data_IF_602004412751
#
_entry.id   IF_602004412751
#
_cell.length_a   1.000
_cell.length_b   1.000
_cell.length_c   1.000
_cell.angle_alpha   90.00
_cell.angle_beta   90.00
_cell.angle_gamma   90.00
#
_symmetry.space_group_name_H-M   'P 1'
#
loop_
_entity.id
_entity.type
_entity.pdbx_description
1 polymer ?
#
# COMPACT_ATOMS: atom_id res chain seq x y z
N UNK A 1 25.62 6.16 -30.57
CA UNK A 1 24.85 5.13 -30.96
C UNK A 1 23.83 5.75 -30.78
N UNK A 2 22.62 6.07 -31.38
CA UNK A 2 21.79 6.76 -31.02
C UNK A 2 20.43 5.98 -30.86
N UNK A 3 20.17 5.77 -29.27
CA UNK A 3 18.46 5.05 -29.02
C UNK A 3 17.10 5.62 -29.83
N UNK A 4 16.56 4.74 -30.78
CA UNK A 4 15.34 5.69 -31.33
C UNK A 4 14.32 5.26 -30.10
N UNK A 5 13.85 6.40 -29.54
CA UNK A 5 12.46 6.97 -28.27
C UNK A 5 11.88 6.47 -28.77
N UNK A 6 11.00 5.53 -29.67
CA UNK A 6 9.92 5.33 -30.10
C UNK A 6 9.68 4.29 -30.18
N UNK A 7 9.16 3.73 -28.74
CA UNK A 7 9.03 2.30 -28.33
C UNK A 7 6.95 2.38 -28.59
N UNK A 8 6.23 2.09 -29.40
CA UNK A 8 5.07 2.60 -29.68
C UNK A 8 3.97 1.91 -28.50
N UNK A 9 4.21 1.52 -27.15
CA UNK A 9 2.94 1.00 -26.84
C UNK A 9 2.00 0.25 -26.78
N UNK A 10 1.02 0.38 -28.22
CA UNK A 10 0.26 -0.38 -28.70
C UNK A 10 0.20 -1.46 -29.84
N UNK A 11 1.55 -2.08 -29.45
CA UNK A 11 2.09 -2.93 -30.60
C UNK A 11 2.48 -3.86 -29.85
N UNK A 12 2.45 -4.38 -28.57
CA UNK A 12 2.43 -5.13 -28.14
C UNK A 12 1.49 -5.97 -27.38
N UNK A 13 0.35 -5.67 -27.57
CA UNK A 13 -0.85 -6.47 -27.43
C UNK A 13 -1.14 -7.40 -28.36
N UNK A 14 -1.21 -7.34 -29.34
CA UNK A 14 -1.90 -8.41 -30.44
C UNK A 14 -1.32 -9.96 -30.43
N UNK A 15 -0.46 -10.46 -29.83
CA UNK A 15 0.61 -11.96 -30.57
C UNK A 15 0.06 -12.62 -28.86
N UNK A 16 -0.02 -12.30 -27.76
CA UNK A 16 -0.18 -13.17 -26.90
C UNK A 16 -1.61 -14.19 -26.08
N UNK A 17 -2.62 -13.23 -26.87
CA UNK A 17 -4.30 -13.96 -26.06
C UNK A 17 -5.06 -15.38 -26.68
N UNK A 18 -3.74 -16.21 -27.75
CA UNK A 18 -4.72 -17.26 -27.81
C UNK A 18 -4.67 -18.45 -27.55
N UNK A 19 -3.31 -18.43 -26.26
CA UNK A 19 -3.12 -19.91 -26.68
C UNK A 19 -3.48 -20.42 -24.79
N UNK A 20 -4.55 -19.61 -23.75
CA UNK A 20 -4.49 -20.04 -22.67
C UNK A 20 -5.95 -20.34 -22.43
N UNK A 21 -6.76 -19.99 -23.35
CA UNK A 21 -8.56 -19.66 -23.50
C UNK A 21 -9.01 -21.68 -23.57
N UNK A 22 -8.32 -22.42 -23.79
CA UNK A 22 -9.18 -23.46 -24.11
C UNK A 22 -9.15 -24.57 -22.87
N UNK A 23 -8.97 -24.27 -21.70
CA UNK A 23 -9.39 -24.95 -20.54
C UNK A 23 -9.87 -24.62 -19.48
N UNK A 24 -10.70 -23.63 -19.41
CA UNK A 24 -12.02 -22.80 -18.46
C UNK A 24 -13.34 -23.45 -19.32
N UNK A 25 -14.19 -24.17 -19.30
CA UNK A 25 -15.68 -24.50 -19.40
C UNK A 25 -16.55 -23.44 -18.63
N UNK A 26 -17.46 -22.75 -19.30
CA UNK A 26 -18.42 -21.22 -18.21
C UNK A 26 -18.49 -21.59 -17.47
N UNK A 27 -19.02 -21.93 -16.31
CA UNK A 27 -20.02 -22.31 -15.49
C UNK A 27 -21.18 -20.99 -15.20
N UNK A 28 -22.39 -21.29 -16.40
CA UNK A 28 -23.26 -20.17 -16.10
C UNK A 28 -22.99 -18.84 -16.41
N UNK A 29 -24.34 -17.84 -16.57
CA UNK A 29 -23.96 -17.00 -17.46
C UNK A 29 -23.49 -15.32 -16.09
N UNK A 30 -22.49 -15.15 -16.84
CA UNK A 30 -21.74 -13.79 -16.18
C UNK A 30 -22.33 -12.53 -16.71
N UNK A 31 -23.24 -11.94 -15.57
CA UNK A 31 -24.03 -10.96 -15.67
C UNK A 31 -22.56 -9.99 -16.39
N UNK A 32 -22.12 -9.57 -17.36
CA UNK A 32 -21.28 -8.34 -17.74
C UNK A 32 -21.79 -7.31 -17.13
N UNK A 33 -21.27 -7.05 -15.84
CA UNK A 33 -21.20 -5.76 -14.93
C UNK A 33 -20.23 -5.14 -15.79
N UNK A 34 -20.46 -4.29 -16.82
CA UNK A 34 -19.12 -3.10 -17.70
C UNK A 34 -18.91 -2.25 -15.87
N UNK A 35 -18.10 -1.95 -15.54
CA UNK A 35 -18.09 -1.21 -14.27
C UNK A 35 -18.23 0.65 -15.24
N UNK A 36 -19.16 0.66 -15.13
CA UNK A 36 -19.64 2.30 -15.44
C UNK A 36 -18.30 2.85 -14.80
N UNK A 37 -17.97 3.81 -16.53
CA UNK A 37 -16.62 4.82 -15.08
C UNK A 37 -17.95 5.84 -15.40
N UNK A 38 -17.70 6.02 -13.61
CA UNK A 38 -17.84 6.50 -13.02
C UNK A 38 -17.85 8.40 -12.93
N UNK A 39 -18.40 8.83 -14.00
CA UNK A 39 -17.88 10.92 -13.85
C UNK A 39 -17.82 11.71 -12.51
N UNK A 40 -16.94 12.37 -12.28
CA UNK A 40 -16.86 13.46 -11.18
C UNK A 40 -18.18 14.22 -10.80
N UNK A 41 -19.20 14.01 -11.78
CA UNK A 41 -20.28 14.49 -11.49
C UNK A 41 -21.70 13.48 -10.23
N UNK A 42 -21.00 12.91 -9.98
CA UNK A 42 -21.83 12.07 -8.89
C UNK A 42 -21.36 12.32 -7.84
N UNK A 43 -20.72 13.29 -7.03
CA UNK A 43 -20.09 13.63 -5.79
C UNK A 43 -19.19 12.35 -5.17
N UNK A 44 -18.75 11.83 -5.79
CA UNK A 44 -17.66 10.99 -5.00
C UNK A 44 -16.54 11.46 -4.42
N UNK A 45 -16.02 11.44 -3.61
CA UNK A 45 -14.74 11.61 -3.13
C UNK A 45 -13.35 10.85 -3.56
N UNK A 46 -13.70 9.56 -3.72
CA UNK A 46 -12.82 8.62 -4.60
C UNK A 46 -13.26 8.66 -5.92
N UNK A 47 -12.70 8.98 -7.21
CA UNK A 47 -13.39 8.72 -8.02
C UNK A 47 -13.78 7.37 -8.53
N UNK A 48 -13.95 7.65 -9.51
CA UNK A 48 -14.37 6.55 -10.05
C UNK A 48 -13.10 5.68 -11.31
N UNK A 49 -12.53 4.50 -11.25
CA UNK A 49 -11.54 3.89 -11.04
C UNK A 49 -10.44 4.31 -10.75
N UNK A 50 -10.54 4.71 -9.52
CA UNK A 50 -9.59 5.03 -8.51
C UNK A 50 -9.68 4.17 -6.92
N UNK A 51 -10.77 3.24 -7.18
CA UNK A 51 -10.70 2.26 -5.86
C UNK A 51 -9.87 1.46 -5.57
N UNK A 52 -9.18 1.67 -5.35
CA UNK A 52 -8.12 0.23 -4.99
C UNK A 52 -8.35 -0.32 -3.46
N UNK A 53 -7.38 -1.64 -3.34
CA UNK A 53 -7.05 -2.35 -2.18
C UNK A 53 -5.49 -2.85 -2.64
N UNK A 54 -5.03 -3.30 -1.35
CA UNK A 54 -3.43 -3.43 -1.16
C UNK A 54 -3.68 -5.05 -0.84
N UNK A 55 -3.04 -6.28 -1.31
CA UNK A 55 -3.30 -7.31 -1.41
C UNK A 55 -2.72 -7.80 0.04
N UNK A 56 -2.04 -7.10 0.70
CA UNK A 56 -1.61 -7.50 2.15
C UNK A 56 -2.80 -7.61 3.17
N UNK A 57 -3.72 -6.88 3.09
CA UNK A 57 -5.13 -7.49 3.57
C UNK A 57 -5.64 -8.38 2.97
N UNK A 58 -5.31 -8.83 1.94
CA UNK A 58 -5.89 -10.32 1.55
C UNK A 58 -4.77 -11.40 1.57
N UNK A 59 -3.78 -11.05 2.47
CA UNK A 59 -2.71 -12.30 2.06
C UNK A 59 -2.31 -13.27 2.80
N UNK A 60 -3.77 -14.10 2.94
CA UNK A 60 -3.85 -15.12 3.21
C UNK A 60 -4.83 -16.15 2.38
N UNK A 61 -5.19 -14.77 1.40
CA UNK A 61 -5.93 -15.43 0.10
C UNK A 61 -5.54 -16.48 -0.67
N UNK A 62 -3.89 -15.65 -1.58
CA UNK A 62 -3.25 -16.28 -2.49
C UNK A 62 -2.72 -17.46 -1.94
N UNK A 63 -2.86 -17.86 -0.69
CA UNK A 63 -1.95 -19.22 -0.39
C UNK A 63 -3.17 -20.43 -0.31
N UNK A 64 -4.56 -19.60 -0.34
CA UNK A 64 -5.54 -20.73 -0.15
C UNK A 64 -5.67 -21.64 -0.62
N UNK A 65 -6.46 -22.93 -0.27
CA UNK A 65 -6.50 -23.76 -1.49
C UNK A 65 -8.02 -23.24 -1.66
N UNK A 66 -8.23 -22.51 -2.39
CA UNK A 66 -9.43 -22.20 -3.47
C UNK A 66 -10.22 -23.45 -4.27
N UNK A 67 -11.13 -23.12 -4.43
CA UNK A 67 -12.19 -23.40 -5.88
C UNK A 67 -11.79 -24.43 -6.85
N UNK A 68 -11.22 -23.88 -7.91
CA UNK A 68 -10.44 -24.18 -9.19
C UNK A 68 -8.85 -25.04 -8.66
N UNK A 69 -8.24 -24.84 -7.59
CA UNK A 69 -7.24 -25.85 -6.70
C UNK A 69 -7.71 -26.93 -6.36
N UNK A 70 -8.82 -27.15 -5.52
CA UNK A 70 -9.64 -28.21 -4.86
C UNK A 70 -10.10 -29.15 -5.78
N UNK A 71 -10.65 -28.92 -7.32
CA UNK A 71 -10.51 -29.74 -8.05
C UNK A 71 -9.34 -30.09 -8.86
N UNK A 72 -8.48 -29.10 -8.80
CA UNK A 72 -7.29 -29.53 -9.72
C UNK A 72 -6.28 -30.85 -9.00
N UNK A 73 -6.43 -30.43 -7.27
CA UNK A 73 -5.68 -31.15 -6.23
C UNK A 73 -6.33 -32.35 -5.82
N UNK A 74 -7.27 -32.42 -5.99
CA UNK A 74 -8.55 -33.54 -5.26
C UNK A 74 -8.51 -33.76 -4.26
N UNK A 75 -8.76 -32.37 -3.55
CA UNK A 75 -8.77 -31.90 -1.70
C UNK A 75 -9.71 -31.30 -1.43
N UNK A 76 -10.55 -31.01 -0.40
CA UNK A 76 -11.67 -30.10 -0.04
C UNK A 76 -10.64 -28.66 -0.16
N UNK A 77 -12.53 -28.02 -0.85
CA UNK A 77 -11.29 -26.53 -0.99
C UNK A 77 -11.54 -25.95 1.09
N UNK A 78 -11.39 -24.24 1.16
CA UNK A 78 -11.04 -24.22 2.27
C UNK A 78 -12.88 -23.21 2.50
N UNK A 79 -12.94 -23.76 3.76
CA UNK A 79 -14.45 -23.32 3.98
C UNK A 79 -14.41 -21.96 4.64
N UNK A 80 -15.18 -21.51 4.69
CA UNK A 80 -15.70 -20.11 5.09
C UNK A 80 -17.18 -19.42 5.29
N UNK A 81 -17.32 -18.35 5.73
CA UNK A 81 -18.33 -17.26 5.46
C UNK A 81 -18.04 -15.98 4.58
N UNK A 82 -19.49 -15.41 3.69
CA UNK A 82 -18.39 -14.42 2.86
C UNK A 82 -19.87 -13.35 2.89
N UNK A 83 -20.50 -13.46 4.11
CA UNK A 83 -21.76 -12.66 4.18
C UNK A 83 -23.11 -12.99 3.38
N UNK A 84 -24.13 -12.85 4.11
CA UNK A 84 -25.93 -13.11 3.71
C UNK A 84 -26.12 -12.49 2.67
N UNK A 85 -27.45 -12.41 2.12
CA UNK A 85 -28.02 -11.58 1.63
C UNK A 85 -28.01 -10.15 2.18
N UNK A 86 -28.23 -9.68 2.80
CA UNK A 86 -28.30 -8.66 3.96
C UNK A 86 -26.71 -7.25 3.87
N UNK A 87 -25.45 -8.78 3.60
CA UNK A 87 -24.30 -8.15 3.89
C UNK A 87 -23.59 -7.23 2.34
N UNK A 88 -23.25 -6.23 2.34
CA UNK A 88 -22.34 -5.55 4.04
C UNK A 88 -23.15 -4.66 4.71
N UNK A 89 -24.65 -4.32 4.34
CA UNK A 89 -25.20 -3.51 5.46
C UNK A 89 -25.43 -4.14 7.01
N UNK A 90 -25.81 -4.89 6.68
CA UNK A 90 -25.79 -5.50 8.11
C UNK A 90 -24.29 -6.66 7.87
N UNK A 91 -23.31 -6.22 8.90
CA UNK A 91 -21.97 -6.76 8.66
C UNK A 91 -22.56 -8.36 9.89
N UNK A 92 -23.32 -8.10 10.49
CA UNK A 92 -23.93 -9.45 11.27
C UNK A 92 -24.02 -10.57 10.56
N UNK A 93 -24.36 -10.46 9.21
CA UNK A 93 -24.84 -11.28 8.61
C UNK A 93 -24.00 -12.38 7.99
N UNK A 94 -23.41 -13.45 8.52
CA UNK A 94 -22.06 -13.99 7.86
C UNK A 94 -22.41 -14.81 6.97
N UNK A 95 -24.31 -14.99 6.77
CA UNK A 95 -24.22 -16.26 5.56
C UNK A 95 -23.92 -17.45 6.13
N UNK A 96 -24.19 -18.20 5.00
CA UNK A 96 -23.70 -19.91 5.19
C UNK A 96 -21.84 -20.56 5.28
N UNK A 97 -21.44 -21.41 5.39
CA UNK A 97 -20.09 -21.80 4.86
C UNK A 97 -20.40 -22.04 3.68
N UNK A 98 -19.11 -21.50 2.64
CA UNK A 98 -19.25 -21.44 1.04
C UNK A 98 -17.87 -21.91 1.39
N UNK A 99 -17.36 -22.79 0.08
CA UNK A 99 -15.89 -22.81 -0.22
C UNK A 99 -15.60 -21.38 -0.77
N UNK A 100 -14.28 -20.88 -0.31
CA UNK A 100 -13.73 -19.52 -0.20
C UNK A 100 -13.08 -19.72 -1.62
N UNK A 101 -12.84 -17.98 -2.53
CA UNK A 101 -11.74 -18.18 -3.08
C UNK A 101 -10.18 -18.90 -2.68
N UNK A 102 -9.93 -18.84 -3.72
CA UNK A 102 -7.90 -19.19 -3.38
C UNK A 102 -7.06 -18.72 -4.43
N UNK A 103 -5.86 -18.20 -4.35
CA UNK A 103 -4.71 -17.62 -5.53
C UNK A 103 -5.40 -16.69 -5.95
N UNK A 104 -4.74 -15.96 -6.99
CA UNK A 104 -4.36 -14.51 -7.41
C UNK A 104 -6.22 -14.75 -8.17
N UNK A 105 -6.12 -15.39 -9.01
CA UNK A 105 -7.43 -15.59 -10.15
C UNK A 105 -8.53 -15.36 -9.17
N UNK A 106 -9.16 -15.96 -8.36
CA UNK A 106 -9.99 -15.80 -7.84
C UNK A 106 -10.13 -14.78 -6.86
N UNK A 107 -8.95 -14.62 -6.35
CA UNK A 107 -9.22 -13.55 -5.30
C UNK A 107 -9.45 -12.03 -6.04
N UNK A 108 -8.47 -12.00 -7.48
CA UNK A 108 -8.90 -10.89 -8.33
C UNK A 108 -10.29 -10.73 -8.63
N UNK A 109 -11.30 -11.85 -8.98
CA UNK A 109 -12.43 -11.99 -9.31
C UNK A 109 -13.20 -11.22 -8.17
N UNK A 110 -13.02 -12.02 -6.96
CA UNK A 110 -13.29 -11.92 -6.08
C UNK A 110 -13.26 -9.92 -6.01
N UNK A 111 -11.90 -9.48 -5.65
CA UNK A 111 -12.34 -8.08 -5.79
C UNK A 111 -13.21 -7.25 -6.71
N UNK A 112 -12.54 -7.22 -7.95
CA UNK A 112 -13.41 -7.24 -9.38
C UNK A 112 -14.84 -7.21 -8.61
N UNK A 113 -15.74 -8.27 -8.39
CA UNK A 113 -16.94 -8.15 -7.74
C UNK A 113 -17.24 -7.73 -6.41
N UNK A 114 -16.35 -7.05 -6.11
CA UNK A 114 -16.75 -6.07 -4.67
C UNK A 114 -16.33 -4.79 -5.14
N UNK A 115 -15.87 -4.32 -6.26
CA UNK A 115 -16.21 -2.97 -7.24
C UNK A 115 -14.71 -2.15 -6.80
N UNK A 116 -13.74 -2.88 -6.34
CA UNK A 116 -12.55 -2.55 -7.12
C UNK A 116 -12.42 -2.42 -8.47
N UNK A 117 -11.29 -1.52 -8.67
CA UNK A 117 -10.75 -1.39 -9.29
C UNK A 117 -9.38 -1.62 -10.23
N UNK A 118 -8.40 -1.28 -8.78
CA UNK A 118 -7.10 -1.16 -8.89
C UNK A 118 -6.73 -1.89 -7.65
N UNK A 119 -5.48 -2.90 -8.15
CA UNK A 119 -5.33 -3.33 -7.03
C UNK A 119 -3.67 -3.16 -6.60
N UNK A 120 -2.92 -2.86 -5.79
CA UNK A 120 -1.31 -2.69 -5.35
C UNK A 120 -0.69 -4.11 -4.68
N UNK A 121 0.27 -4.27 -4.56
CA UNK A 121 0.57 -5.35 -4.08
C UNK A 121 2.02 -5.24 -2.73
N UNK A 122 1.95 -6.21 -2.14
CA UNK A 122 2.62 -6.34 -1.13
C UNK A 122 3.40 -7.14 -0.92
N UNK A 123 4.28 -6.93 -2.30
CA UNK A 123 5.65 -7.96 -2.42
C UNK A 123 4.15 -9.00 -3.54
N UNK A 124 5.30 -9.76 -4.68
CA UNK A 124 4.08 -10.63 -5.25
C UNK A 124 4.61 -12.00 -4.96
N UNK A 125 5.64 -12.15 -4.69
CA UNK A 125 5.59 -13.37 -3.91
C UNK A 125 5.31 -14.03 -2.33
N UNK A 126 4.22 -13.26 -2.04
CA UNK A 126 4.04 -13.77 -0.35
C UNK A 126 3.45 -14.45 0.13
N UNK A 127 4.12 -15.88 -0.28
CA UNK A 127 3.41 -17.06 -0.32
C UNK A 127 4.23 -18.32 -1.18
N UNK A 128 5.21 -18.45 -0.53
CA UNK A 128 6.27 -19.73 -1.39
C UNK A 128 5.91 -20.92 -1.26
N UNK A 129 4.93 -20.91 -0.27
CA UNK A 129 4.81 -22.44 -0.01
C UNK A 129 3.50 -23.33 -0.34
N UNK A 130 2.88 -22.32 -1.33
CA UNK A 130 1.28 -22.71 -1.42
C UNK A 130 0.97 -24.03 -2.75
N UNK A 131 0.74 -24.73 -2.17
CA UNK A 131 0.43 -26.13 -2.90
C UNK A 131 -1.30 -26.09 -3.29
N UNK A 132 -1.98 -25.21 -3.08
CA UNK A 132 -3.15 -24.38 -3.96
C UNK A 132 -2.91 -23.24 -4.58
N UNK A 133 -1.72 -23.01 -4.55
CA UNK A 133 -1.49 -21.66 -5.68
C UNK A 133 -2.20 -21.94 -7.23
N UNK A 134 -2.22 -21.12 -7.65
CA UNK A 134 -2.81 -20.73 -9.04
C UNK A 134 -1.39 -20.72 -10.20
N UNK A 135 -0.63 -20.27 -9.63
CA UNK A 135 0.67 -20.01 -10.15
C UNK A 135 1.94 -20.46 -9.29
N UNK A 136 2.77 -21.60 -9.83
CA UNK A 136 3.66 -21.94 -9.55
C UNK A 136 4.29 -20.75 -9.06
N UNK A 137 4.90 -20.34 -7.50
CA UNK A 137 5.60 -19.12 -6.38
C UNK A 137 7.02 -19.60 -7.09
N UNK A 138 7.83 -18.49 -7.68
CA UNK A 138 9.44 -18.48 -7.47
C UNK A 138 9.82 -18.09 -6.31
N UNK A 139 10.78 -19.43 -6.56
CA UNK A 139 11.14 -19.14 -4.83
C UNK A 139 11.52 -17.70 -4.54
N UNK A 140 11.02 -17.88 -3.04
CA UNK A 140 11.52 -16.11 -2.48
C UNK A 140 12.79 -16.23 -2.18
N UNK A 141 13.49 -15.02 -2.46
CA UNK A 141 15.36 -14.81 -2.50
C UNK A 141 16.06 -15.12 -3.24
N UNK A 142 15.10 -14.71 -4.62
CA UNK A 142 15.88 -13.78 -5.54
C UNK A 142 16.11 -14.96 -6.74
N UNK A 143 16.21 -13.64 -8.13
CA UNK A 143 16.43 -14.23 -9.40
C UNK A 143 18.05 -14.40 -9.42
N UNK A 144 18.79 -15.13 -8.89
CA UNK A 144 20.09 -15.37 -8.61
C UNK A 144 20.20 -15.87 -9.96
N UNK A 145 19.58 -16.32 -11.11
CA UNK A 145 20.32 -17.34 -12.21
C UNK A 145 19.68 -16.24 -13.21
N UNK A 146 19.70 -16.48 -14.74
CA UNK A 146 19.12 -16.12 -15.63
C UNK A 146 17.78 -16.84 -15.74
N UNK A 147 18.09 -18.56 -15.37
CA UNK A 147 16.32 -19.33 -15.84
C UNK A 147 15.61 -18.75 -14.14
N UNK A 148 15.75 -18.40 -13.29
CA UNK A 148 15.17 -18.17 -11.96
C UNK A 148 14.55 -16.40 -12.74
N UNK A 149 15.50 -16.00 -13.38
CA UNK A 149 14.66 -14.68 -13.53
C UNK A 149 13.83 -14.95 -14.51
N UNK A 150 13.98 -15.60 -15.77
CA UNK A 150 12.66 -16.08 -16.74
C UNK A 150 11.84 -16.64 -15.98
N UNK A 151 11.83 -17.27 -15.15
CA UNK A 151 10.44 -18.07 -14.69
C UNK A 151 9.67 -16.70 -13.74
N UNK A 152 10.27 -16.29 -13.27
CA UNK A 152 10.13 -14.91 -12.27
C UNK A 152 8.78 -13.77 -13.31
N UNK A 153 9.27 -13.74 -14.29
CA UNK A 153 9.11 -12.81 -15.42
C UNK A 153 7.94 -13.20 -16.42
N UNK A 154 8.11 -14.55 -16.19
CA UNK A 154 6.60 -15.61 -16.71
C UNK A 154 5.67 -15.21 -15.69
N UNK A 155 6.09 -15.40 -14.51
CA UNK A 155 5.07 -15.20 -13.40
C UNK A 155 4.11 -14.25 -13.49
N UNK A 156 4.95 -12.89 -13.94
CA UNK A 156 4.67 -11.72 -13.93
C UNK A 156 3.53 -11.28 -14.92
N UNK A 157 3.84 -12.52 -16.47
CA UNK A 157 3.02 -12.16 -17.37
C UNK A 157 1.99 -12.88 -17.15
N UNK A 158 1.78 -14.22 -16.19
CA UNK A 158 0.36 -14.82 -15.46
C UNK A 158 -0.46 -14.16 -14.71
N UNK A 159 0.16 -12.89 -13.83
CA UNK A 159 -0.49 -12.40 -13.00
C UNK A 159 -1.45 -11.42 -13.85
N UNK A 160 -0.31 -10.59 -15.09
CA UNK A 160 -1.33 -9.63 -15.80
C UNK A 160 -2.31 -10.09 -16.95
N UNK A 161 -2.00 -11.61 -17.15
CA UNK A 161 -3.47 -12.14 -17.64
C UNK A 161 -4.65 -12.22 -16.86
N UNK A 162 -4.65 -12.42 -15.70
CA UNK A 162 -5.40 -12.66 -14.31
C UNK A 162 -5.99 -11.07 -14.25
N UNK A 163 -5.54 -9.85 -14.37
CA UNK A 163 -5.72 -8.40 -13.82
C UNK A 163 -6.01 -8.18 -15.29
N UNK A 164 -6.24 -8.59 -16.30
CA UNK A 164 -6.84 -8.18 -17.65
C UNK A 164 -8.39 -9.10 -17.63
N UNK A 165 -8.10 -10.03 -17.43
CA UNK A 165 -9.37 -10.97 -17.29
C UNK A 165 -10.32 -10.54 -16.57
N UNK A 166 -10.16 -10.10 -15.55
CA UNK A 166 -10.85 -9.39 -14.20
C UNK A 166 -10.89 -7.56 -14.76
N UNK A 167 -10.60 -7.31 -15.42
CA UNK A 167 -10.20 -5.70 -15.63
C UNK A 167 -10.20 -4.88 -14.44
N UNK A 168 -8.83 -5.10 -13.24
CA UNK A 168 -7.87 -5.45 -12.38
C UNK A 168 -6.82 -4.03 -13.07
N UNK A 169 -6.47 -2.86 -12.42
CA UNK A 169 -5.63 -2.22 -12.77
C UNK A 169 -4.44 -2.29 -11.67
N UNK A 170 -3.21 -2.64 -12.10
CA UNK A 170 -1.85 -3.05 -10.92
C UNK A 170 -1.30 -1.75 -10.77
N UNK A 171 -1.55 -1.16 -9.62
CA UNK A 171 -1.39 0.36 -9.09
C UNK A 171 0.12 0.69 -8.55
N UNK A 172 0.35 0.16 -7.65
CA UNK A 172 1.20 0.04 -6.90
C UNK A 172 1.50 -1.52 -6.40
N UNK A 173 2.76 -1.71 -5.78
CA UNK A 173 3.84 -2.77 -4.97
C UNK A 173 5.00 -2.08 -3.84
N UNK A 174 4.35 -2.79 -2.72
CA UNK A 174 5.82 -2.72 -1.66
C UNK A 174 6.78 -3.64 -2.11
N UNK A 175 7.56 -3.51 -3.19
CA UNK A 175 8.27 -4.52 -3.63
C UNK A 175 9.88 -4.23 -3.12
N UNK A 176 10.87 -4.10 -3.82
CA UNK A 176 12.34 -4.53 -3.44
C UNK A 176 12.74 -3.23 -3.32
N UNK A 177 13.49 -2.59 -2.50
CA UNK A 177 14.33 -1.85 -2.44
C UNK A 177 15.45 -1.81 -1.48
N UNK A 178 17.00 -2.05 -2.66
CA UNK A 178 17.99 -2.22 -1.65
C UNK A 178 18.44 -1.77 -0.18
N UNK A 179 18.14 -2.37 0.51
CA UNK A 179 18.31 -1.74 2.01
C UNK A 179 19.52 -1.49 2.48
N UNK A 180 20.30 -2.18 1.85
CA UNK A 180 22.04 -2.17 2.49
C UNK A 180 22.76 -1.28 1.84
N UNK A 181 22.13 -0.62 0.71
CA UNK A 181 22.59 0.72 -0.16
C UNK A 181 22.29 1.51 0.66
N UNK A 182 22.92 2.85 0.97
CA UNK A 182 22.39 4.11 1.64
C UNK A 182 22.68 5.29 0.78
N UNK A 183 22.90 5.12 -0.69
CA UNK A 183 23.17 6.24 -1.87
C UNK A 183 24.35 6.49 -2.07
N UNK A 184 24.09 7.05 -3.29
CA UNK A 184 25.42 7.12 -4.23
C UNK A 184 26.93 8.04 -2.90
N UNK A 185 26.39 8.84 -2.75
CA UNK A 185 27.71 9.48 -1.67
C UNK A 185 27.69 9.02 -0.13
N UNK A 186 27.24 7.87 -0.02
CA UNK A 186 27.15 6.78 1.51
C UNK A 186 28.99 6.30 0.99
N UNK A 187 29.33 6.08 2.29
CA UNK A 187 31.04 5.52 2.51
C UNK A 187 30.59 4.35 1.58
N UNK A 188 29.88 3.60 1.74
CA UNK A 188 29.77 2.30 0.58
C UNK A 188 29.51 2.80 -1.02
N UNK A 189 29.44 3.72 -1.33
CA UNK A 189 29.54 4.09 -2.40
C UNK A 189 28.70 3.42 -3.52
N UNK A 190 28.86 2.88 -4.55
CA UNK A 190 27.91 2.51 -5.73
C UNK A 190 26.82 1.44 -5.02
N UNK A 191 25.71 1.07 -5.70
CA UNK A 191 24.83 0.15 -5.05
C UNK A 191 26.01 -1.28 -5.84
N UNK A 192 25.26 -2.50 -5.18
CA UNK A 192 25.91 -3.96 -5.65
C UNK A 192 25.82 -4.14 -7.06
N UNK A 193 26.52 -4.95 -7.63
CA UNK A 193 26.17 -5.34 -9.02
C UNK A 193 24.77 -6.48 -8.71
N UNK A 194 24.72 -6.87 -7.70
CA UNK A 194 23.43 -7.41 -7.65
C UNK A 194 22.10 -7.08 -6.89
N UNK A 195 22.28 -5.75 -5.83
CA UNK A 195 21.00 -5.50 -6.01
C UNK A 195 20.64 -4.50 -6.80
N UNK A 196 21.72 -3.57 -7.98
CA UNK A 196 20.81 -3.41 -8.80
C UNK A 196 20.82 -4.19 -9.80
N UNK A 197 20.75 -5.64 -10.48
CA UNK A 197 20.75 -6.35 -11.27
C UNK A 197 19.15 -6.88 -10.27
N UNK A 198 18.75 -6.94 -9.05
CA UNK A 198 17.76 -7.55 -8.27
C UNK A 198 16.24 -6.44 -8.95
N UNK A 199 16.57 -4.89 -9.11
CA UNK A 199 16.30 -3.95 -8.89
C UNK A 199 15.51 -3.63 -9.92
N UNK A 200 16.57 -4.22 -11.07
CA UNK A 200 16.34 -4.01 -12.76
C UNK A 200 14.68 -4.81 -13.12
N UNK A 201 15.39 -5.97 -12.47
CA UNK A 201 14.38 -7.36 -12.66
C UNK A 201 12.82 -6.80 -12.08
N UNK A 202 12.64 -5.98 -10.57
CA UNK A 202 11.85 -5.74 -9.85
C UNK A 202 11.19 -4.50 -10.69
N UNK A 203 11.90 -3.92 -11.16
CA UNK A 203 11.34 -2.95 -12.24
C UNK A 203 10.80 -3.62 -13.70
N UNK A 204 11.35 -4.86 -14.42
CA UNK A 204 10.87 -5.16 -15.65
C UNK A 204 9.56 -5.81 -14.65
N UNK A 205 9.20 -6.95 -13.85
CA UNK A 205 8.23 -7.27 -13.46
C UNK A 205 6.94 -6.24 -13.57
N UNK A 206 7.55 -5.09 -12.58
CA UNK A 206 6.20 -3.97 -12.30
C UNK A 206 6.24 -3.25 -13.94
N UNK A 207 6.62 -3.42 -14.85
CA UNK A 207 6.61 -2.76 -16.23
C UNK A 207 5.59 -3.87 -16.80
N UNK A 208 5.83 -4.95 -16.70
CA UNK A 208 4.91 -6.32 -17.32
C UNK A 208 3.70 -6.00 -16.78
N UNK A 209 3.17 -5.73 -15.34
CA UNK A 209 2.54 -5.76 -14.89
C UNK A 209 1.62 -4.22 -15.37
N UNK A 210 2.19 -3.44 -15.86
CA UNK A 210 1.68 -2.17 -16.15
C UNK A 210 1.53 -1.08 -15.08
N UNK A 211 2.70 -1.45 -13.89
CA UNK A 211 2.47 -0.70 -12.56
C UNK A 211 3.38 0.51 -12.13
N UNK A 212 2.48 1.87 -12.77
CA UNK A 212 3.29 2.55 -12.36
C UNK A 212 4.02 3.19 -11.21
N UNK A 213 3.69 2.67 -10.36
CA UNK A 213 4.49 2.55 -8.28
C UNK A 213 5.39 1.66 -8.21
N UNK A 214 6.04 1.88 -7.71
CA UNK A 214 6.48 0.80 -7.02
C UNK A 214 7.25 1.38 -5.42
N UNK A 215 6.85 0.55 -4.43
CA UNK A 215 7.83 1.12 -3.36
C UNK A 215 8.12 0.54 -2.15
N UNK A 216 7.94 0.91 -0.86
CA UNK A 216 8.60 0.58 0.74
C UNK A 216 6.94 0.54 1.00
N UNK A 217 6.53 -0.67 1.94
CA UNK A 217 5.70 -0.24 2.79
C UNK A 217 6.27 0.58 4.08
N UNK A 218 7.24 1.31 4.62
CA UNK A 218 8.03 1.97 5.19
C UNK A 218 8.45 3.45 5.08
N UNK A 219 9.08 4.15 6.12
CA UNK A 219 9.39 5.53 5.67
C UNK A 219 10.99 5.27 5.42
N UNK A 220 11.29 6.63 4.42
CA UNK A 220 12.38 6.55 3.60
C UNK A 220 13.64 6.15 4.04
N UNK A 221 14.19 6.13 5.64
CA UNK A 221 14.97 5.77 6.53
C UNK A 221 14.90 4.17 6.38
N UNK A 222 13.88 3.62 6.73
CA UNK A 222 13.54 2.19 7.73
C UNK A 222 13.72 2.02 8.56
N UNK A 223 13.81 3.12 9.76
CA UNK A 223 14.54 3.00 11.15
C UNK A 223 13.94 3.97 12.16
N UNK A 224 12.67 4.61 11.75
CA UNK A 224 12.32 5.39 12.57
C UNK A 224 13.22 6.67 13.48
N UNK A 225 14.21 6.94 12.41
CA UNK A 225 15.45 7.84 13.48
C UNK A 225 14.85 9.43 13.42
N UNK A 226 15.42 10.38 14.14
CA UNK A 226 14.76 11.41 14.61
C UNK A 226 15.66 12.57 14.11
N UNK A 227 16.87 11.96 13.68
CA UNK A 227 18.20 13.10 13.42
C UNK A 227 18.28 13.59 11.68
N UNK A 228 18.35 14.73 11.54
CA UNK A 228 18.80 14.86 10.14
C UNK A 228 19.29 14.34 9.32
N UNK A 229 20.47 13.89 9.70
CA UNK A 229 21.18 13.40 8.69
C UNK A 229 20.98 11.85 8.02
N UNK A 230 20.52 11.05 8.83
CA UNK A 230 19.31 9.61 8.21
C UNK A 230 18.48 10.14 6.95
N UNK A 231 17.57 10.62 7.48
CA UNK A 231 16.85 11.80 6.60
C UNK A 231 17.27 12.03 4.93
N UNK A 232 18.45 12.80 5.52
CA UNK A 232 19.31 13.62 4.25
C UNK A 232 19.79 12.65 3.12
N UNK A 233 20.49 11.63 3.97
CA UNK A 233 21.04 10.02 2.87
C UNK A 233 19.95 9.70 2.62
N UNK A 234 18.58 9.36 3.12
CA UNK A 234 17.75 9.04 2.82
C UNK A 234 17.25 9.66 1.51
N UNK A 235 17.30 10.84 1.51
CA UNK A 235 17.09 11.76 0.42
C UNK A 235 17.77 12.02 -1.11
N UNK A 236 19.11 11.76 -0.52
CA UNK A 236 19.58 11.49 -1.72
C UNK A 236 19.41 9.58 -2.64
N UNK A 237 19.03 8.63 -1.78
CA UNK A 237 18.93 7.41 -1.97
C UNK A 237 18.06 7.46 -2.81
N UNK A 238 16.87 7.68 -2.19
CA UNK A 238 15.71 8.04 -3.18
C UNK A 238 15.57 8.38 -4.75
N UNK A 239 16.64 9.78 -4.69
CA UNK A 239 16.47 10.58 -5.78
C UNK A 239 16.98 9.58 -6.98
N UNK A 240 18.54 8.93 -6.52
CA UNK A 240 18.70 8.06 -7.46
C UNK A 240 18.33 6.94 -7.66
N UNK A 241 17.61 6.37 -6.91
CA UNK A 241 16.79 5.12 -6.93
C UNK A 241 15.51 5.26 -7.91
N UNK A 242 15.43 6.67 -7.94
CA UNK A 242 13.53 7.05 -8.42
C UNK A 242 14.13 7.67 -10.36
N UNK A 243 15.85 8.28 -10.67
CA UNK A 243 16.48 8.51 -11.29
C UNK A 243 16.88 7.17 -12.32
N UNK A 244 17.05 5.69 -11.73
CA UNK A 244 16.96 4.38 -11.97
C UNK A 244 15.47 3.88 -12.66
N UNK A 245 14.48 3.88 -11.94
CA UNK A 245 13.51 3.60 -12.55
C UNK A 245 12.55 4.29 -13.17
N UNK A 246 12.75 5.55 -13.59
CA UNK A 246 12.30 6.30 -14.75
C UNK A 246 12.64 5.99 -15.81
N UNK A 247 13.76 5.28 -15.83
CA UNK A 247 13.92 4.71 -16.93
C UNK A 247 12.63 3.70 -18.12
N UNK A 248 12.29 2.93 -16.54
CA UNK A 248 11.12 2.14 -16.90
C UNK A 248 9.62 2.83 -16.95
N UNK A 249 9.84 4.23 -16.87
CA UNK A 249 8.24 4.80 -16.38
C UNK A 249 7.75 4.53 -15.36
N UNK A 250 8.34 4.14 -14.07
CA UNK A 250 8.21 4.01 -12.85
C UNK A 250 8.56 4.80 -11.88
N UNK A 251 7.46 5.19 -10.68
CA UNK A 251 8.03 6.28 -9.77
C UNK A 251 7.95 5.20 -8.34
N UNK A 252 9.24 5.42 -7.71
CA UNK A 252 9.58 4.66 -6.61
C UNK A 252 8.68 5.63 -5.07
N UNK A 253 7.87 5.18 -4.66
CA UNK A 253 7.34 5.71 -3.30
C UNK A 253 8.22 5.23 -1.67
N UNK A 254 7.33 6.51 -1.48
CA UNK A 254 7.96 6.11 0.59
C UNK A 254 6.34 5.58 1.09
N UNK A 255 6.65 5.17 2.07
CA UNK A 255 5.43 4.70 3.14
C UNK A 255 5.63 5.30 4.38
N UNK A 256 3.73 5.72 4.79
CA UNK A 256 4.43 6.28 6.19
C UNK A 256 3.84 5.36 7.32
N UNK A 257 4.51 4.89 8.40
CA UNK A 257 3.59 4.86 10.06
C UNK A 257 3.68 6.40 10.90
N UNK A 258 3.25 6.03 11.69
CA UNK A 258 2.83 7.37 12.30
C UNK A 258 4.35 8.12 12.77
N UNK A 259 5.32 7.30 13.15
CA UNK A 259 6.63 7.59 13.75
C UNK A 259 7.25 8.71 12.24
N UNK A 260 7.14 8.38 11.27
CA UNK A 260 7.65 9.48 10.17
C UNK A 260 6.77 11.11 10.19
N UNK A 261 5.92 10.78 11.02
CA UNK A 261 5.33 12.35 11.19
C UNK A 261 5.65 12.93 12.54
N UNK A 262 7.08 12.19 13.26
CA UNK A 262 7.41 12.97 14.64
C UNK A 262 8.57 13.74 14.32
N UNK A 263 8.72 14.75 15.15
CA UNK A 263 9.56 16.35 14.99
C UNK A 263 11.01 15.62 14.75
N UNK A 264 11.48 16.27 13.96
CA UNK A 264 13.11 16.52 13.48
C UNK A 264 13.88 16.67 14.33
N UNK A 265 14.92 16.32 15.40
CA UNK A 265 15.67 16.91 16.35
C UNK A 265 16.79 17.34 15.61
N UNK A 266 16.60 18.66 15.50
CA UNK A 266 17.07 19.85 14.56
C UNK A 266 18.11 20.63 15.83
N UNK A 267 17.47 21.12 17.01
CA UNK A 267 17.98 21.50 17.64
C UNK A 267 18.94 21.85 18.70
N UNK A 268 19.48 22.13 19.53
CA UNK A 268 20.74 22.09 21.01
C UNK A 268 19.93 21.10 21.91
N UNK A 269 21.22 20.99 22.85
CA UNK A 269 20.79 20.05 23.40
C UNK A 269 20.14 20.88 24.70
N UNK A 270 18.92 20.93 24.93
CA UNK A 270 18.25 21.08 25.97
C UNK A 270 17.75 20.51 27.47
N UNK A 271 17.64 21.18 28.50
CA UNK A 271 17.31 20.53 29.83
C UNK A 271 15.51 20.91 29.87
N UNK A 272 14.88 19.95 30.09
CA UNK A 272 13.45 19.80 30.32
C UNK A 272 13.01 19.27 31.54
N UNK A 273 12.15 19.66 32.34
CA UNK A 273 11.57 18.99 33.57
C UNK A 273 10.04 18.85 33.30
N UNK A 274 9.53 18.65 32.53
CA UNK A 274 7.58 18.33 32.04
C UNK A 274 8.14 16.96 31.49
N UNK A 275 7.64 16.09 32.02
CA UNK A 275 7.34 14.96 30.60
C UNK A 275 6.41 15.15 29.51
N UNK A 276 7.06 15.18 28.30
CA UNK A 276 6.40 15.22 26.98
C UNK A 276 4.62 15.26 26.54
N UNK A 277 4.51 13.98 27.42
CA UNK A 277 3.37 13.75 27.22
C UNK A 277 1.73 14.13 27.58
N UNK A 278 2.30 13.99 29.36
CA UNK A 278 1.57 14.38 30.39
C UNK A 278 1.36 15.75 30.83
N UNK A 279 3.00 16.29 30.57
CA UNK A 279 3.15 17.31 31.13
C UNK A 279 3.60 17.29 33.11
N UNK A 280 3.76 16.54 33.15
CA UNK A 280 3.94 15.73 34.80
C UNK A 280 5.55 16.28 35.06
N UNK A 281 5.71 17.23 36.00
CA UNK A 281 6.93 17.18 36.68
C UNK A 281 7.77 15.85 36.72
N UNK A 282 8.86 15.84 35.53
CA UNK A 282 9.89 14.87 35.61
C UNK A 282 11.55 15.58 36.04
N UNK A 283 12.28 14.45 36.48
CA UNK A 283 13.65 15.10 37.22
C UNK A 283 14.38 15.53 35.78
N UNK A 284 15.60 16.66 36.24
CA UNK A 284 15.71 17.50 35.05
C UNK A 284 16.72 16.79 33.73
N UNK A 285 16.32 16.59 32.61
CA UNK A 285 16.65 15.61 31.60
C UNK A 285 17.27 16.25 30.64
N UNK A 286 18.28 16.04 29.79
CA UNK A 286 18.80 16.14 28.78
C UNK A 286 18.08 15.77 26.97
N UNK A 287 17.71 16.62 26.86
CA UNK A 287 17.31 16.19 25.51
C UNK A 287 17.31 17.47 24.10
N UNK A 288 16.94 16.38 23.16
CA UNK A 288 17.90 17.89 21.95
C UNK A 288 16.00 18.13 21.89
N UNK A 289 16.60 19.64 21.32
CA UNK A 289 15.19 20.30 20.82
C UNK A 289 15.17 20.13 19.82
N UNK A 290 13.46 20.91 19.12
CA UNK A 290 12.85 20.71 18.12
C UNK A 290 12.15 21.74 17.28
N UNK A 291 12.63 21.99 16.68
CA UNK A 291 11.89 23.59 15.39
C UNK A 291 10.28 23.40 15.18
N UNK A 292 10.18 22.36 15.78
CA UNK A 292 8.35 21.60 14.98
C UNK A 292 8.85 21.07 13.74
N UNK A 293 9.08 20.91 12.68
CA UNK A 293 9.77 20.27 11.53
C UNK A 293 9.28 18.94 11.47
N UNK A 294 8.37 18.47 10.77
CA UNK A 294 8.28 16.93 11.01
C UNK A 294 9.27 16.05 10.10
N UNK A 295 9.77 15.04 10.47
CA UNK A 295 10.53 13.82 9.98
C UNK A 295 9.90 13.78 8.38
N UNK A 296 8.77 13.55 7.97
CA UNK A 296 8.93 13.39 6.26
C UNK A 296 8.36 14.83 5.40
N UNK A 297 8.15 16.10 6.36
CA UNK A 297 8.22 17.31 6.13
C UNK A 297 9.82 17.59 5.61
N UNK A 298 10.64 17.03 6.13
CA UNK A 298 12.16 17.41 5.88
C UNK A 298 12.62 16.47 4.38
N UNK A 299 12.01 15.25 4.66
CA UNK A 299 12.09 14.84 3.44
C UNK A 299 11.61 15.12 1.87
N UNK A 300 10.69 15.64 2.23
CA UNK A 300 9.99 16.55 0.90
C UNK A 300 10.40 17.70 0.55
N UNK A 301 10.99 18.58 1.40
CA UNK A 301 12.22 19.62 1.60
C UNK A 301 13.31 19.53 0.77
N UNK A 302 13.88 18.65 1.26
CA UNK A 302 15.20 18.37 0.69
C UNK A 302 14.88 17.49 -1.09
N UNK A 303 13.58 16.80 -1.44
CA UNK A 303 14.01 15.80 -2.62
C UNK A 303 13.11 16.47 -4.02
N UNK A 304 13.81 16.17 -4.80
CA UNK A 304 13.15 17.10 -5.87
C UNK A 304 11.67 16.15 -5.69
N UNK A 305 10.91 17.04 -6.07
CA UNK A 305 8.99 16.45 -6.21
C UNK A 305 9.04 16.27 -7.50
N UNK A 306 9.84 15.89 -8.51
CA UNK A 306 9.15 15.14 -9.91
C UNK A 306 9.60 14.21 -9.70
N UNK A 307 11.08 13.99 -8.93
CA UNK A 307 11.43 12.43 -8.49
C UNK A 307 10.55 11.58 -7.48
N UNK A 308 10.54 11.90 -6.22
CA UNK A 308 9.98 11.28 -5.17
C UNK A 308 8.44 11.63 -4.58
N UNK A 309 7.83 10.47 -4.98
CA UNK A 309 6.24 10.72 -4.42
C UNK A 309 6.29 9.71 -3.07
N UNK A 310 5.38 9.99 -3.03
CA UNK A 310 4.62 9.83 -1.41
C UNK A 310 3.47 8.88 -1.69
N UNK A 311 3.62 7.52 -0.72
CA UNK A 311 2.24 7.10 -0.46
C UNK A 311 1.82 7.23 1.61
N UNK A 312 0.86 8.06 1.16
CA UNK A 312 0.42 8.69 2.64
C UNK A 312 -0.93 7.16 3.45
N UNK A 313 -0.44 6.42 4.10
CA UNK A 313 -1.03 5.78 4.75
C UNK A 313 -1.87 7.03 6.05
N UNK A 314 -3.15 7.38 5.37
CA UNK A 314 -4.14 7.77 6.38
C UNK A 314 -4.40 7.37 7.73
N UNK A 315 -4.92 6.23 7.90
CA UNK A 315 -4.88 6.36 9.45
C UNK A 315 -3.62 6.56 10.51
N UNK A 316 -2.47 5.88 10.02
CA UNK A 316 -1.13 6.34 10.55
C UNK A 316 -0.87 7.81 10.43
N UNK A 317 -1.10 8.38 9.73
CA UNK A 317 -0.66 10.02 9.50
C UNK A 317 -1.81 10.92 10.97
N UNK A 318 -3.51 9.82 10.99
CA UNK A 318 -4.21 10.42 12.24
C UNK A 318 -3.65 10.10 13.30
N UNK A 319 -3.07 8.71 13.57
CA UNK A 319 -2.11 8.51 14.60
C UNK A 319 -1.10 9.31 15.13
N UNK A 320 -0.44 9.88 14.13
CA UNK A 320 0.44 10.76 14.35
C UNK A 320 -0.05 12.12 14.99
N UNK A 321 -0.77 12.71 14.67
CA UNK A 321 -1.73 13.78 15.12
C UNK A 321 -1.72 13.51 17.01
N UNK A 322 -2.18 12.51 17.40
CA UNK A 322 -2.41 12.22 18.60
C UNK A 322 -1.10 11.71 19.72
N UNK A 323 -0.25 10.47 19.04
CA UNK A 323 1.02 10.26 19.27
C UNK A 323 1.85 11.32 19.22
N UNK A 324 2.24 12.39 18.27
CA UNK A 324 3.51 13.10 17.87
C UNK A 324 2.63 14.81 18.88
N UNK A 325 1.88 14.91 19.62
CA UNK A 325 1.55 16.31 19.58
C UNK A 325 1.77 17.12 20.36
N UNK A 326 3.15 16.65 21.30
CA UNK A 326 3.71 17.63 21.38
C UNK A 326 5.47 17.44 21.45
N UNK A 327 6.17 18.75 21.25
CA UNK A 327 7.55 18.66 21.45
C UNK A 327 8.14 20.09 22.22
N UNK A 328 9.58 19.79 22.65
CA UNK A 328 10.29 20.54 23.29
C UNK A 328 10.83 21.41 22.12
N UNK A 329 10.78 22.86 22.70
CA UNK A 329 11.46 23.36 21.83
C UNK A 329 13.05 23.43 21.74
N UNK A 330 13.53 24.48 21.38
CA UNK A 330 14.89 25.07 21.39
C UNK A 330 15.21 25.51 22.96
N UNK A 331 14.39 26.07 23.68
CA UNK A 331 14.39 26.43 25.19
C UNK A 331 14.04 25.57 26.41
N UNK A 332 13.83 24.40 25.67
CA UNK A 332 13.52 23.39 26.23
C UNK A 332 12.12 23.29 26.72
N UNK A 333 11.31 24.31 26.39
CA UNK A 333 9.25 24.00 27.23
C UNK A 333 8.84 23.34 26.31
N UNK A 334 7.64 22.74 26.84
CA UNK A 334 7.20 21.67 26.35
C UNK A 334 5.71 22.69 25.30
N UNK A 335 5.40 22.45 24.40
CA UNK A 335 4.80 23.02 22.87
C UNK A 335 3.89 22.17 22.59
N UNK A 336 3.02 22.81 22.10
CA UNK A 336 1.70 22.19 21.80
C UNK A 336 1.70 21.90 20.05
N UNK A 337 1.85 20.60 19.55
CA UNK A 337 1.91 21.29 17.97
C UNK A 337 1.34 20.13 17.00
N UNK A 338 0.15 20.18 17.31
CA UNK A 338 -0.82 19.12 16.33
C UNK A 338 -0.65 18.97 14.90
N UNK A 339 -0.09 17.44 14.18
CA UNK A 339 -0.36 17.66 12.82
C UNK A 339 -1.49 17.29 12.46
N UNK A 340 -1.27 18.36 10.94
CA UNK A 340 -2.52 17.74 10.42
C UNK A 340 -1.95 17.36 8.96
N UNK A 341 -2.36 15.96 8.48
CA UNK A 341 -2.42 15.06 7.51
C UNK A 341 -2.76 16.23 6.43
N UNK A 342 -4.12 16.50 6.23
CA UNK A 342 -5.06 17.30 4.84
C UNK A 342 -4.17 18.27 4.77
N UNK A 343 -3.54 19.22 5.65
CA UNK A 343 -2.58 20.51 5.52
C UNK A 343 -1.51 19.84 4.61
N UNK A 344 -1.28 18.89 5.56
CA UNK A 344 0.26 18.21 4.67
C UNK A 344 0.85 17.99 3.59
N UNK A 345 -0.65 17.05 2.65
CA UNK A 345 -0.81 17.05 1.54
C UNK A 345 -1.19 18.38 0.30
N UNK A 346 -1.93 19.47 1.21
CA UNK A 346 -1.55 20.47 0.34
C UNK A 346 -1.06 21.17 0.11
N UNK A 347 -0.08 20.95 1.12
CA UNK A 347 1.45 21.83 0.66
C UNK A 347 2.12 21.75 -0.56
N UNK A 348 1.81 19.76 -1.01
CA UNK A 348 2.66 19.76 -2.10
C UNK A 348 2.05 18.08 -2.76
N UNK A 349 1.03 18.40 -3.21
CA UNK A 349 -0.42 17.53 -3.80
C UNK A 349 0.00 16.55 -5.12
N UNK A 350 1.13 17.30 -5.65
CA UNK A 350 1.44 16.27 -6.45
C UNK A 350 2.22 15.89 -5.89
N UNK A 351 2.97 15.18 -4.69
CA UNK A 351 3.67 14.29 -4.27
C UNK A 351 3.56 13.15 -3.45
N UNK A 352 1.85 13.17 -3.50
CA UNK A 352 1.21 12.10 -2.55
C UNK A 352 0.49 11.34 -4.06
N UNK A 353 0.81 10.63 -4.68
CA UNK A 353 -0.29 9.93 -5.32
C UNK A 353 -0.95 8.80 -4.93
N UNK A 354 -0.50 7.70 -3.97
CA UNK A 354 -1.50 6.86 -3.20
C UNK A 354 -1.44 7.40 -2.00
N UNK A 355 -2.40 6.77 -1.61
CA UNK A 355 -3.38 6.58 -0.17
C UNK A 355 -3.80 5.45 0.29
N UNK A 356 -3.17 5.14 1.12
CA UNK A 356 -3.78 3.65 1.88
C UNK A 356 -4.59 4.50 2.88
N UNK A 357 -6.31 3.65 2.48
CA UNK A 357 -7.22 4.04 2.91
C UNK A 357 -7.48 3.21 3.90
N UNK A 358 -6.87 3.41 5.06
CA UNK A 358 -7.02 2.24 6.63
C UNK A 358 -7.78 3.18 7.44
N UNK A 359 -8.76 2.31 7.94
CA UNK A 359 -9.75 2.97 8.93
C UNK A 359 -9.46 2.49 10.46
N UNK A 360 -9.71 2.98 11.39
CA UNK A 360 -9.43 2.82 12.42
C UNK A 360 -10.22 3.67 13.85
N UNK A 361 -9.78 3.47 15.23
CA UNK A 361 -9.58 4.39 16.23
C UNK A 361 -8.33 4.47 16.03
N UNK A 362 -8.18 6.19 15.70
CA UNK A 362 -6.86 6.88 15.63
C UNK A 362 -6.44 7.39 17.10
N UNK A 363 -7.18 7.96 18.21
CA UNK A 363 -7.08 8.33 19.34
C UNK A 363 -6.04 7.68 20.34
N UNK A 364 -6.21 6.06 19.72
CA UNK A 364 -6.35 5.14 21.26
C UNK A 364 -7.19 4.98 22.46
N UNK A 365 -8.14 5.44 22.23
CA UNK A 365 -8.75 5.58 23.44
C UNK A 365 -9.65 4.37 23.11
N UNK A 366 -10.47 3.46 22.25
CA UNK A 366 -10.94 2.12 21.92
C UNK A 366 -9.80 1.10 22.42
N UNK A 367 -10.43 0.58 23.36
CA UNK A 367 -9.64 -1.24 23.72
C UNK A 367 -9.70 -1.82 22.32
N UNK A 368 -7.89 -1.95 22.39
CA UNK A 368 -7.74 -2.31 20.34
C UNK A 368 -6.43 -3.02 20.79
N UNK A 369 -5.98 -3.25 19.42
CA UNK A 369 -4.87 -4.11 19.55
C UNK A 369 -3.46 -3.51 19.46
N UNK A 370 -2.55 -3.63 20.15
CA UNK A 370 -1.46 -2.43 20.48
C UNK A 370 -1.62 -1.39 21.19
N UNK A 371 -1.31 -1.11 21.87
CA UNK A 371 -1.05 0.74 22.82
C UNK A 371 -2.68 1.08 22.34
N UNK A 372 -3.27 0.35 22.37
CA UNK A 372 -5.24 1.12 21.70
C UNK A 372 -5.93 1.71 20.49
N UNK A 373 -4.49 1.55 19.59
CA UNK A 373 -5.19 1.51 18.55
C UNK A 373 -5.81 0.41 17.63
N UNK A 374 -7.32 0.48 17.10
CA UNK A 374 -7.95 -0.80 16.30
C UNK A 374 -7.85 -0.47 14.74
N UNK A 375 -7.81 -1.46 14.35
CA UNK A 375 -8.19 -1.63 12.40
C UNK A 375 -9.30 -1.61 12.67
N UNK A 376 -9.84 -1.26 11.82
CA UNK A 376 -11.57 -1.46 11.39
C UNK A 376 -11.95 -1.62 10.14
N UNK A 377 -13.32 -1.98 9.25
CA UNK A 377 -13.19 -1.95 7.86
C UNK A 377 -13.55 -0.64 7.72
N UNK A 378 -13.13 -0.15 6.15
CA UNK A 378 -13.64 1.31 5.94
C UNK A 378 -14.93 1.64 5.63
N UNK A 379 -15.13 2.94 6.50
CA UNK A 379 -16.56 3.39 6.44
C UNK A 379 -17.55 2.59 7.45
N UNK A 380 -16.64 1.85 9.04
CA UNK A 380 -17.56 1.52 10.16
C UNK A 380 -17.53 2.51 10.71
N UNK A 381 -19.04 2.64 11.47
CA UNK A 381 -19.69 3.40 12.14
C UNK A 381 -18.60 4.51 13.04
N UNK A 382 -17.67 3.17 13.77
CA UNK A 382 -16.69 3.45 15.18
C UNK A 382 -15.64 4.02 14.85
N UNK A 383 -15.48 4.12 13.09
CA UNK A 383 -14.19 5.37 12.86
C UNK A 383 -14.31 6.27 13.36
N UNK A 384 -12.60 6.79 14.25
CA UNK A 384 -12.74 8.61 14.03
C UNK A 384 -12.25 9.40 13.32
N UNK A 385 -12.05 8.71 12.24
CA UNK A 385 -11.22 9.46 11.08
C UNK A 385 -12.21 10.19 9.93
N UNK A 386 -12.02 11.73 9.96
CA UNK A 386 -12.81 12.14 9.18
C UNK A 386 -12.76 12.39 7.69
N UNK A 387 -12.73 11.02 6.82
CA UNK A 387 -12.16 10.73 5.75
C UNK A 387 -12.88 11.75 4.63
N UNK A 388 -14.13 12.23 4.76
CA UNK A 388 -14.80 13.02 4.17
C UNK A 388 -14.25 14.57 4.35
N UNK A 389 -13.96 15.15 5.48
CA UNK A 389 -12.99 16.17 5.46
C UNK A 389 -11.57 15.92 5.08
N UNK A 390 -11.01 15.04 5.31
CA UNK A 390 -9.67 14.50 4.50
C UNK A 390 -9.81 14.66 2.93
N UNK A 391 -10.94 13.96 2.05
CA UNK A 391 -10.18 14.24 0.84
C UNK A 391 -11.06 15.42 0.42
N UNK A 392 -11.87 15.79 0.54
CA UNK A 392 -12.19 17.20 0.47
C UNK A 392 -11.22 18.44 0.45
N UNK A 393 -10.09 18.53 1.30
CA UNK A 393 -8.85 18.94 1.65
C UNK A 393 -7.80 18.43 0.83
N UNK A 394 -7.50 17.93 0.28
CA UNK A 394 -6.54 17.02 -0.49
C UNK A 394 -7.03 17.82 -1.78
N UNK A 395 -8.39 18.05 -2.08
CA UNK A 395 -8.41 18.40 -3.24
C UNK A 395 -8.62 17.29 -4.30
N UNK A 396 -9.95 16.31 -4.14
CA UNK A 396 -10.05 15.15 -4.95
C UNK A 396 -10.07 15.83 -6.34
N UNK A 397 -9.39 16.04 -7.07
CA UNK A 397 -9.16 16.30 -8.51
C UNK A 397 -9.08 14.98 -9.23
N UNK A 398 -8.79 13.82 -8.85
CA UNK A 398 -9.32 12.36 -9.59
C UNK A 398 -6.95 12.51 -9.96
N UNK A 399 -5.87 12.31 -9.63
CA UNK A 399 -5.07 12.16 -9.37
C UNK A 399 -4.61 11.24 -8.60
N UNK A 400 -4.95 11.02 -7.43
CA UNK A 400 -3.89 10.03 -6.21
C UNK A 400 -5.18 8.54 -6.62
N UNK A 401 -4.64 7.77 -6.36
CA UNK A 401 -5.09 6.27 -6.12
C UNK A 401 -5.29 5.87 -4.29
N UNK A 402 -6.99 5.68 -4.43
CA UNK A 402 -6.79 5.37 -3.11
C UNK A 402 -7.75 3.72 -2.90
N UNK A 403 -6.29 3.40 -2.00
CA UNK A 403 -6.23 1.39 -1.54
C UNK A 403 -6.37 1.31 -0.38
N UNK A 404 -7.58 0.28 -0.15
CA UNK A 404 -8.36 -0.32 1.25
C UNK A 404 -6.98 -1.22 2.13
N UNK A 405 -6.32 -0.53 3.17
CA UNK A 405 -5.59 -1.61 3.84
C UNK A 405 -6.17 -1.80 5.01
N UNK A 406 -6.08 -3.02 5.57
CA UNK A 406 -6.32 -3.35 7.10
C UNK A 406 -5.20 -4.15 7.99
N UNK A 407 -4.57 -4.32 8.99
CA UNK A 407 -3.32 -5.12 8.87
C UNK A 407 -3.90 -6.10 9.76
N UNK A 408 -5.06 -6.43 10.18
CA UNK A 408 -5.54 -7.76 10.86
C UNK A 408 -6.73 -7.96 10.31
N UNK A 409 -6.72 -7.83 8.57
CA UNK A 409 -7.95 -8.04 7.93
C UNK A 409 -7.99 -10.06 7.69
N UNK A 410 -6.75 -10.95 7.75
CA UNK A 410 -6.80 -11.96 8.01
C UNK A 410 -7.35 -12.34 9.56
N UNK A 411 -8.31 -13.52 9.25
CA UNK A 411 -9.32 -13.75 10.54
C UNK A 411 -8.61 -15.04 11.17
N UNK A 412 -7.39 -15.69 10.40
CA UNK A 412 -6.60 -17.22 10.12
C UNK A 412 -7.54 -17.89 10.13
N UNK A 413 -7.41 -19.28 10.56
CA UNK A 413 -8.50 -20.13 10.50
C UNK A 413 -9.81 -20.51 11.48
N UNK A 414 -9.42 -19.10 12.93
CA UNK A 414 -10.91 -19.02 13.14
C UNK A 414 -11.73 -18.48 11.92
N UNK A 415 -11.05 -17.51 11.14
CA UNK A 415 -12.30 -17.30 10.78
C UNK A 415 -11.83 -16.39 8.92
N UNK A 416 -11.95 -17.76 8.14
CA UNK A 416 -10.84 -17.85 6.86
C UNK A 416 -11.37 -17.16 6.08
N UNK A 417 -12.94 -16.71 6.57
CA UNK A 417 -13.49 -15.54 5.35
C UNK A 417 -13.44 -13.93 6.30
N UNK A 418 -12.60 -13.99 6.87
CA UNK A 418 -12.86 -12.34 7.57
C UNK A 418 -12.26 -11.16 6.80
N UNK A 419 -11.24 -11.32 5.87
CA UNK A 419 -10.31 -10.53 4.90
C UNK A 419 -11.11 -10.20 3.50
N UNK A 420 -11.45 -11.16 3.50
CA UNK A 420 -13.04 -11.10 2.04
C UNK A 420 -13.79 -10.22 2.29
N UNK A 421 -14.71 -10.18 3.43
CA UNK A 421 -16.11 -9.85 4.09
C UNK A 421 -15.06 -8.54 4.23
N UNK A 422 -14.34 -8.19 4.98
CA UNK A 422 -13.90 -6.70 5.11
C UNK A 422 -13.04 -6.07 4.16
N UNK A 423 -12.93 -6.21 2.85
CA UNK A 423 -12.84 -6.32 1.85
C UNK A 423 -14.47 -5.60 0.95
N UNK A 424 -15.20 -6.25 0.94
CA UNK A 424 -16.89 -5.87 0.81
C UNK A 424 -17.36 -4.52 1.65
N UNK A 425 -16.97 -4.92 2.92
CA UNK A 425 -17.74 -3.74 3.57
C UNK A 425 -16.90 -2.28 3.20
N UNK A 426 -15.58 -2.36 3.28
CA UNK A 426 -14.58 -1.39 2.73
C UNK A 426 -14.31 -0.67 1.79
N UNK A 427 -14.80 -1.98 0.11
CA UNK A 427 -15.27 -1.22 -1.00
C UNK A 427 -16.85 -0.40 -1.12
N UNK A 428 -17.58 -1.15 -0.02
CA UNK A 428 -18.90 -0.08 -0.21
C UNK A 428 -19.01 1.24 0.33
N UNK A 429 -17.88 1.40 2.01
CA UNK A 429 -17.92 2.40 2.52
C UNK A 429 -16.87 3.32 1.62
N UNK A 430 -16.31 2.78 0.90
CA UNK A 430 -15.06 3.74 -0.46
C UNK A 430 -16.02 4.58 -0.88
N UNK A 431 -16.82 3.59 -1.63
CA UNK A 431 -17.45 3.64 -3.09
C UNK A 431 -19.10 4.85 -2.58
N UNK A 432 -19.41 4.91 -1.13
CA UNK A 432 -20.07 5.39 -0.54
C UNK A 432 -19.76 7.04 -0.11
N UNK A 433 -18.77 7.27 -0.44
CA UNK A 433 -17.71 8.80 0.31
C UNK A 433 -18.23 9.58 -0.64
N UNK A 434 -18.93 10.52 0.23
CA UNK A 434 -19.69 11.86 -0.59
C UNK A 434 -18.92 12.80 0.04
N UNK A 435 -18.46 14.18 -1.08
CA UNK A 435 -18.17 15.35 -0.75
C UNK A 435 -19.03 16.55 -0.92
#
# INVERSE_FOLDING_TARGET
>A
MAFDSTFNRRRFMVGAGAAVAAAFSPIGPASVFTPARASAADGRLIPGGKLGTIAYSQRDVPTRVGIAASARLGVSPTMGRLGGPNFPQDPTDLGPLVPLPGGWAELFEFLANCGFQQIEFAGYGQNAANPGGDVPNPAPGGVTTPQSRAAYLAYARTLRGFLDAYGLEAIGNHGFIPNTWNGPNSPGGAMSAQDYERLQTELEFAAILGTPYMGTGSDPTNAGNRNIEPWTVAGEKWEALNTISRQWGIHLYTHNHSPAYNFLQDGPMVTVTEDRVTGRPIPPTQVRGESGKRLMQHYLDITDPALCVIEMDVYWAHVAQHQWRWRYDWEGNRVEDVFDPAAQVAKQPQRYQLFHAKDGDATGEAPGVGNGYNFIPFGDPRSDIDYTTFYRSVGAKGHYNSNYEQDNAPGGSADPGQSLRFSRISAAGMAALRG
#
